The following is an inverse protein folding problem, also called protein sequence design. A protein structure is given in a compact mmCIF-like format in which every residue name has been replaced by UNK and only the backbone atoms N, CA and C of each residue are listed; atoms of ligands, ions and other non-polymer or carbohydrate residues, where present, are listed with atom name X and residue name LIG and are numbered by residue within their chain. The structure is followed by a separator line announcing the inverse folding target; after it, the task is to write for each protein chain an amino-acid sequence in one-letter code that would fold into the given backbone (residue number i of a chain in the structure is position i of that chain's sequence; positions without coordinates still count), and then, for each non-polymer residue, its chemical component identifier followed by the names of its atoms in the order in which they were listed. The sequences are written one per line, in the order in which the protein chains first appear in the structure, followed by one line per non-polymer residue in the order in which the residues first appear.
data_IF_263023767881
#
_entry.id   IF_263023767881
#
_cell.length_a   1.000
_cell.length_b   1.000
_cell.length_c   1.000
_cell.angle_alpha   90.00
_cell.angle_beta   90.00
_cell.angle_gamma   90.00
#
_symmetry.space_group_name_H-M   'P 1'
#
loop_
_entity.id
_entity.type
_entity.pdbx_description
1 polymer ?
#
# COMPACT_ATOMS: atom_id res chain seq x y z
N UNK A 1 8.31 26.32 -48.30
CA UNK A 1 7.71 25.23 -47.39
C UNK A 1 7.77 25.31 -46.15
N UNK A 2 6.49 25.20 -45.15
CA UNK A 2 6.42 25.30 -44.15
C UNK A 2 6.99 24.32 -43.53
N UNK A 3 7.98 24.66 -42.56
CA UNK A 3 9.06 23.70 -41.78
C UNK A 3 7.96 23.01 -40.57
N UNK A 4 8.02 21.75 -40.76
CA UNK A 4 7.04 21.05 -39.77
C UNK A 4 7.72 21.03 -38.58
N UNK A 5 7.16 20.34 -37.73
CA UNK A 5 7.38 20.48 -36.14
C UNK A 5 8.34 19.40 -35.76
N UNK A 6 8.37 18.56 -36.42
CA UNK A 6 9.37 17.27 -36.44
C UNK A 6 10.81 18.43 -36.71
N UNK A 7 10.69 18.66 -38.34
CA UNK A 7 11.98 19.37 -39.10
C UNK A 7 12.63 20.57 -38.04
N UNK A 8 11.60 21.29 -37.29
CA UNK A 8 11.90 22.27 -36.33
C UNK A 8 12.72 21.35 -34.87
N UNK A 9 11.92 20.62 -34.18
CA UNK A 9 12.85 19.90 -33.34
C UNK A 9 14.33 19.30 -33.80
N UNK A 10 14.42 18.73 -35.39
CA UNK A 10 15.75 18.48 -36.03
C UNK A 10 16.48 19.48 -36.17
N UNK A 11 16.52 20.81 -36.41
CA UNK A 11 17.06 21.17 -36.49
C UNK A 11 17.94 22.05 -34.78
N UNK A 12 16.66 22.14 -33.84
CA UNK A 12 17.04 22.39 -32.71
C UNK A 12 18.58 21.69 -32.03
N UNK A 13 18.23 20.17 -32.12
CA UNK A 13 19.17 19.14 -32.07
C UNK A 13 20.97 19.28 -32.73
N UNK A 14 20.51 19.73 -33.83
CA UNK A 14 21.85 19.77 -34.52
C UNK A 14 22.50 21.12 -34.45
N UNK A 15 21.57 22.42 -34.14
CA UNK A 15 22.03 23.65 -34.03
C UNK A 15 22.64 23.61 -32.18
N UNK A 16 22.23 22.88 -31.05
CA UNK A 16 22.20 23.08 -29.85
C UNK A 16 22.90 22.14 -29.12
N UNK A 17 22.61 20.78 -29.98
CA UNK A 17 22.80 19.44 -29.27
C UNK A 17 22.00 18.70 -28.47
N UNK A 18 21.75 17.68 -27.69
CA UNK A 18 20.73 17.33 -27.01
C UNK A 18 20.53 17.60 -25.62
N UNK A 19 22.53 17.91 -24.99
CA UNK A 19 22.52 18.52 -24.11
C UNK A 19 21.94 19.23 -23.48
N UNK A 20 21.52 20.41 -24.45
CA UNK A 20 20.77 21.71 -24.31
C UNK A 20 19.52 21.80 -24.41
N UNK A 21 18.81 21.14 -24.88
CA UNK A 21 17.30 20.43 -25.21
C UNK A 21 16.43 20.06 -24.21
N UNK A 22 15.83 21.05 -23.68
CA UNK A 22 14.18 20.42 -22.69
C UNK A 22 13.63 20.13 -23.16
N UNK A 23 12.46 19.29 -23.10
CA UNK A 23 11.36 19.05 -23.41
C UNK A 23 10.13 19.08 -22.23
N UNK A 24 9.49 19.99 -22.62
CA UNK A 24 7.98 20.39 -21.45
C UNK A 24 7.08 20.34 -22.26
N UNK A 25 5.36 20.01 -21.23
CA UNK A 25 4.72 19.46 -21.98
C UNK A 25 3.63 20.51 -22.08
N UNK A 26 3.82 21.56 -21.71
CA UNK A 26 2.90 22.72 -21.77
C UNK A 26 1.40 22.46 -21.35
N UNK A 27 1.77 22.11 -20.25
CA UNK A 27 0.12 22.21 -19.67
C UNK A 27 -0.35 22.91 -18.83
N UNK A 28 -1.68 23.08 -18.79
CA UNK A 28 -2.77 22.03 -19.17
C UNK A 28 -3.06 22.09 -20.86
N UNK A 29 -2.30 22.39 -21.90
CA UNK A 29 -2.93 22.29 -22.90
C UNK A 29 -2.46 21.40 -23.76
N UNK A 30 -1.40 20.43 -22.69
CA UNK A 30 -1.07 19.09 -23.22
C UNK A 30 -2.22 18.33 -23.32
N UNK A 31 -3.29 18.36 -22.79
CA UNK A 31 -4.27 17.61 -21.96
C UNK A 31 -5.54 17.99 -23.19
N UNK A 32 -5.65 18.87 -23.52
CA UNK A 32 -6.64 18.95 -24.62
C UNK A 32 -6.64 17.88 -25.77
N UNK A 33 -7.45 17.42 -26.31
CA UNK A 33 -7.70 16.90 -27.60
C UNK A 33 -7.26 18.02 -28.58
N UNK A 34 -6.79 17.94 -29.82
CA UNK A 34 -6.26 19.05 -30.42
C UNK A 34 -5.09 18.11 -31.88
N UNK A 35 -4.94 18.79 -32.72
CA UNK A 35 -3.83 18.73 -33.57
C UNK A 35 -2.81 19.95 -34.12
N UNK A 36 -1.84 20.05 -34.25
CA UNK A 36 -1.03 21.08 -34.60
C UNK A 36 -1.23 21.15 -35.95
N UNK A 37 -1.23 21.89 -36.34
CA UNK A 37 -1.38 22.72 -37.77
C UNK A 37 -0.11 23.79 -38.14
N UNK A 38 0.14 24.15 -39.37
CA UNK A 38 1.05 25.34 -39.68
C UNK A 38 0.44 25.92 -40.53
N UNK A 39 0.40 27.36 -40.48
CA UNK A 39 -0.53 27.99 -41.69
C UNK A 39 0.68 29.13 -41.78
N UNK A 40 1.96 28.93 -42.43
CA UNK A 40 3.03 29.64 -42.70
C UNK A 40 4.03 29.91 -41.98
N UNK A 41 3.92 30.85 -41.23
CA UNK A 41 5.37 31.70 -40.69
C UNK A 41 4.37 31.34 -38.55
N UNK A 42 2.92 30.35 -38.92
CA UNK A 42 2.82 30.10 -37.26
C UNK A 42 1.62 29.33 -37.25
N UNK A 43 2.15 28.20 -35.78
CA UNK A 43 1.59 27.09 -35.61
C UNK A 43 0.12 27.35 -34.85
N UNK A 44 -0.82 26.56 -35.13
CA UNK A 44 -2.46 26.69 -34.04
C UNK A 44 -2.20 25.40 -33.91
N UNK A 45 -3.12 25.04 -32.71
CA UNK A 45 -3.29 23.57 -31.95
C UNK A 45 -5.31 24.20 -32.76
N UNK A 46 -5.31 22.73 -33.13
CA UNK A 46 -7.04 22.66 -33.59
C UNK A 46 -7.30 22.10 -32.31
N UNK A 47 -8.51 22.15 -31.94
CA UNK A 47 -9.31 21.51 -30.91
C UNK A 47 -10.81 21.56 -31.25
N UNK A 48 -11.83 20.29 -30.63
CA UNK A 48 -13.18 20.17 -30.80
C UNK A 48 -14.22 21.52 -30.98
N UNK A 49 -13.84 22.62 -30.04
CA UNK A 49 -14.37 23.69 -29.54
C UNK A 49 -13.92 25.00 -30.18
N UNK A 50 -12.90 25.06 -30.59
CA UNK A 50 -12.44 25.97 -31.15
C UNK A 50 -11.36 26.07 -32.60
N UNK A 51 -12.47 25.99 -33.30
CA UNK A 51 -11.68 26.00 -35.07
C UNK A 51 -11.18 27.52 -35.22
N UNK A 52 -10.39 27.40 -35.76
CA UNK A 52 -9.98 28.51 -36.44
C UNK A 52 -10.34 29.37 -37.67
N UNK A 53 -11.07 30.31 -37.78
CA UNK A 53 -11.97 31.13 -38.75
C UNK A 53 -11.42 30.58 -40.26
N UNK A 54 -9.97 30.98 -40.48
CA UNK A 54 -9.27 30.44 -41.59
C UNK A 54 -9.31 28.98 -42.44
N UNK A 55 -9.58 28.26 -41.37
CA UNK A 55 -9.43 26.57 -41.63
C UNK A 55 -10.73 25.90 -41.49
N UNK A 56 -10.62 25.21 -42.30
CA UNK A 56 -11.37 23.65 -43.17
C UNK A 56 -11.09 22.39 -42.86
N UNK A 57 -11.00 22.17 -41.35
CA UNK A 57 -9.94 20.51 -41.59
C UNK A 57 -10.62 19.62 -42.31
N UNK A 58 -9.90 18.68 -43.09
CA UNK A 58 -9.74 17.51 -43.92
C UNK A 58 -11.06 16.81 -43.36
N UNK A 59 -12.14 16.14 -44.05
CA UNK A 59 -13.21 15.13 -43.25
C UNK A 59 -12.50 13.94 -42.49
N UNK A 60 -10.80 13.82 -42.65
CA UNK A 60 -10.51 12.63 -42.22
C UNK A 60 -9.33 13.17 -40.81
N UNK A 61 -9.11 14.30 -40.15
CA UNK A 61 -8.36 14.49 -39.44
C UNK A 61 -8.86 13.92 -37.93
N UNK A 62 -7.82 12.90 -37.66
CA UNK A 62 -7.97 12.23 -36.41
C UNK A 62 -7.47 13.33 -35.17
N UNK A 63 -8.41 14.10 -34.13
CA UNK A 63 -8.00 14.33 -33.02
C UNK A 63 -7.38 13.68 -32.52
N UNK A 64 -6.24 14.03 -31.71
CA UNK A 64 -5.44 13.48 -30.67
C UNK A 64 -5.14 14.04 -28.86
N UNK A 65 -4.69 13.81 -28.38
CA UNK A 65 -4.07 14.40 -27.08
C UNK A 65 -3.28 15.25 -27.30
N UNK A 66 -2.83 16.59 -27.04
CA UNK A 66 -1.82 17.57 -27.66
C UNK A 66 -0.43 16.73 -27.43
N UNK A 67 -0.50 16.35 -25.87
CA UNK A 67 0.94 15.90 -25.40
C UNK A 67 1.13 14.85 -26.13
N UNK A 68 0.38 14.10 -26.60
CA UNK A 68 0.80 12.85 -27.52
C UNK A 68 1.35 12.88 -28.99
N UNK A 69 0.35 13.96 -29.40
CA UNK A 69 0.93 14.63 -30.69
C UNK A 69 2.59 15.37 -30.61
N UNK A 70 2.89 16.26 -30.20
CA UNK A 70 4.06 16.65 -29.74
C UNK A 70 5.06 15.32 -29.05
N UNK A 71 4.60 14.61 -28.49
CA UNK A 71 5.58 13.08 -28.25
C UNK A 71 5.98 12.33 -29.18
N UNK A 72 5.24 12.07 -30.34
CA UNK A 72 5.46 11.60 -31.50
C UNK A 72 6.18 12.06 -32.48
N UNK A 73 6.04 13.85 -32.70
CA UNK A 73 6.39 14.39 -33.40
C UNK A 73 7.88 14.68 -32.91
N UNK A 74 8.22 14.57 -31.48
CA UNK A 74 9.59 14.46 -31.14
C UNK A 74 10.27 13.07 -31.24
N UNK A 75 9.91 12.24 -30.89
CA UNK A 75 10.10 10.39 -31.50
C UNK A 75 10.81 10.75 -32.98
N UNK A 76 10.04 10.85 -33.70
CA UNK A 76 10.13 11.08 -34.89
C UNK A 76 11.55 12.16 -35.43
N UNK A 77 11.65 13.08 -35.03
CA UNK A 77 13.03 14.29 -34.72
C UNK A 77 13.65 13.24 -34.33
N UNK A 78 14.15 12.97 -33.11
CA UNK A 78 14.86 11.83 -32.79
C UNK A 78 15.30 11.21 -33.68
N UNK A 79 14.58 10.19 -34.41
CA UNK A 79 14.67 9.02 -35.30
C UNK A 79 15.32 9.93 -36.59
N UNK A 80 15.46 11.08 -36.54
CA UNK A 80 15.64 11.49 -37.53
C UNK A 80 17.07 12.27 -37.60
N UNK A 81 17.67 12.88 -36.70
CA UNK A 81 18.21 13.62 -36.23
C UNK A 81 19.69 12.13 -35.64
N UNK A 82 19.45 10.56 -35.65
CA UNK A 82 20.19 9.67 -35.46
C UNK A 82 20.40 9.88 -33.94
N UNK A 83 19.39 10.64 -32.82
CA UNK A 83 19.58 10.65 -31.38
C UNK A 83 20.04 8.96 -31.03
N UNK A 84 21.22 8.93 -29.79
CA UNK A 84 20.80 7.94 -28.76
C UNK A 84 20.40 7.93 -28.04
N UNK A 85 19.98 6.66 -27.53
CA UNK A 85 18.89 6.94 -25.74
C UNK A 85 19.57 7.35 -25.05
N UNK A 86 20.87 7.69 -24.75
CA UNK A 86 21.47 8.78 -23.79
C UNK A 86 20.84 10.22 -24.20
N UNK A 87 21.29 10.28 -25.35
CA UNK A 87 20.49 11.61 -25.43
C UNK A 87 19.07 11.68 -25.33
N UNK A 88 17.91 10.89 -25.79
CA UNK A 88 17.05 11.20 -25.41
C UNK A 88 16.40 10.90 -23.68
N UNK A 89 17.11 10.80 -23.11
CA UNK A 89 17.01 10.58 -21.91
C UNK A 89 17.65 12.04 -21.05
N UNK A 90 18.65 12.68 -21.58
CA UNK A 90 19.35 14.05 -21.56
C UNK A 90 18.08 14.83 -21.91
N UNK A 91 17.38 15.00 -22.87
CA UNK A 91 16.19 15.56 -23.27
C UNK A 91 15.31 15.06 -22.25
N UNK A 92 14.93 14.29 -22.03
CA UNK A 92 13.89 14.18 -20.77
C UNK A 92 13.84 14.15 -19.30
N UNK A 93 15.44 13.91 -19.38
CA UNK A 93 15.31 14.11 -17.61
C UNK A 93 16.46 14.85 -17.34
N UNK A 94 17.55 14.38 -17.76
CA UNK A 94 18.72 14.91 -17.41
C UNK A 94 19.39 16.24 -17.32
N UNK A 95 18.74 16.33 -18.42
CA UNK A 95 18.95 18.50 -18.54
C UNK A 95 18.04 19.19 -17.60
N UNK A 96 16.75 18.71 -17.31
CA UNK A 96 15.94 19.45 -16.50
C UNK A 96 16.68 19.26 -15.08
N UNK A 97 17.07 17.92 -14.73
CA UNK A 97 17.85 17.86 -13.14
C UNK A 97 18.72 18.40 -13.00
N UNK A 98 19.92 18.94 -14.08
CA UNK A 98 20.98 19.26 -14.67
C UNK A 98 20.48 21.07 -14.14
N UNK A 99 19.68 21.33 -14.77
CA UNK A 99 19.11 23.21 -14.46
C UNK A 99 18.70 23.08 -12.99
N UNK A 100 17.48 22.20 -12.56
CA UNK A 100 17.03 22.01 -11.33
C UNK A 100 17.73 21.93 -10.46
N UNK A 101 19.10 21.01 -10.11
CA UNK A 101 19.80 20.77 -9.18
C UNK A 101 20.68 21.94 -8.25
N UNK A 102 20.86 22.99 -9.09
CA UNK A 102 21.40 24.52 -8.17
C UNK A 102 20.35 24.85 -7.33
N UNK A 103 19.38 24.61 -6.88
CA UNK A 103 17.80 25.05 -7.06
C UNK A 103 17.34 24.09 -5.93
N UNK A 104 17.10 23.02 -6.03
CA UNK A 104 16.46 21.65 -5.34
C UNK A 104 17.88 20.77 -5.37
N UNK A 105 18.86 21.75 -3.77
CA UNK A 105 20.22 20.43 -3.71
C UNK A 105 19.89 19.04 -2.45
N UNK A 106 18.48 19.16 -2.40
CA UNK A 106 18.03 17.90 -1.69
C UNK A 106 17.39 17.00 -2.21
N UNK A 107 17.02 17.21 -3.22
CA UNK A 107 16.94 15.73 -4.35
C UNK A 107 18.11 14.98 -4.64
N UNK A 108 18.78 15.31 -4.58
CA UNK A 108 20.30 14.69 -4.81
C UNK A 108 20.43 13.50 -4.22
N UNK A 109 19.88 12.08 -4.17
CA UNK A 109 20.88 11.64 -3.45
C UNK A 109 22.03 10.94 -3.86
N UNK A 110 23.21 11.28 -3.32
CA UNK A 110 24.74 11.52 -4.10
C UNK A 110 24.35 9.85 -4.46
N UNK A 111 25.03 9.61 -5.79
CA UNK A 111 24.95 8.55 -7.16
C UNK A 111 26.03 7.70 -6.34
N UNK A 112 26.72 7.95 -5.27
CA UNK A 112 27.82 7.14 -4.82
C UNK A 112 27.47 6.18 -3.26
N UNK A 113 26.04 6.42 -2.69
CA UNK A 113 26.00 6.33 -1.42
C UNK A 113 25.79 4.31 -1.80
N UNK A 114 26.51 3.42 -1.20
CA UNK A 114 26.21 2.10 -1.48
C UNK A 114 25.69 2.08 -0.31
N UNK A 115 24.62 0.49 -0.59
CA UNK A 115 23.48 0.57 0.26
C UNK A 115 24.18 -0.21 1.40
N UNK A 116 24.86 -1.36 1.64
CA UNK A 116 25.87 -1.59 2.45
C UNK A 116 26.12 -0.57 3.65
N UNK A 117 27.06 0.16 3.13
CA UNK A 117 27.10 1.59 3.69
C UNK A 117 25.90 2.59 4.40
N UNK A 118 25.31 2.77 3.68
CA UNK A 118 23.96 3.29 4.17
C UNK A 118 23.36 2.47 5.51
N UNK A 119 23.09 1.38 5.42
CA UNK A 119 22.50 0.47 6.35
C UNK A 119 23.52 0.72 7.86
N UNK A 120 25.09 0.65 7.76
CA UNK A 120 25.93 0.99 8.54
C UNK A 120 25.64 1.75 9.29
N UNK A 121 25.19 2.99 8.58
CA UNK A 121 24.81 4.18 9.10
C UNK A 121 23.15 4.48 9.90
N UNK A 122 22.75 3.67 9.19
CA UNK A 122 21.32 3.37 9.77
C UNK A 122 21.43 2.89 10.95
N UNK A 123 22.13 1.69 11.27
CA UNK A 123 22.46 1.04 13.07
C UNK A 123 22.77 1.92 13.74
N UNK A 124 23.77 2.73 13.47
CA UNK A 124 23.77 4.20 14.54
C UNK A 124 22.83 4.46 14.92
N UNK A 125 22.10 5.12 13.80
CA UNK A 125 20.94 6.04 14.39
C UNK A 125 19.77 5.91 14.18
N UNK A 126 18.89 4.42 13.86
CA UNK A 126 17.59 4.33 13.84
C UNK A 126 18.35 2.90 14.29
N UNK A 127 16.96 2.94 15.90
CA UNK A 127 16.55 1.52 16.80
C UNK A 127 16.57 0.21 15.64
N UNK A 128 17.43 -0.64 15.71
CA UNK A 128 17.26 -1.79 14.77
C UNK A 128 17.38 -1.64 13.23
N UNK A 129 18.46 -0.24 12.55
CA UNK A 129 18.39 0.20 11.26
C UNK A 129 17.11 0.27 10.50
N UNK A 130 16.05 -0.17 11.27
CA UNK A 130 14.95 -0.25 10.15
C UNK A 130 13.50 -0.39 11.26
N UNK A 131 12.51 -0.14 11.06
CA UNK A 131 11.10 -0.54 11.72
C UNK A 131 10.34 -1.63 11.81
N UNK A 132 11.27 -2.53 10.49
CA UNK A 132 10.58 -3.76 10.40
C UNK A 132 11.73 -4.79 10.38
N UNK A 133 11.39 -6.08 11.11
CA UNK A 133 12.57 -6.79 11.12
C UNK A 133 13.11 -7.77 10.22
N UNK A 134 11.98 -7.54 9.28
CA UNK A 134 12.26 -8.74 7.96
C UNK A 134 12.82 -7.78 7.16
N UNK A 135 12.51 -6.38 7.17
CA UNK A 135 13.89 -5.63 6.24
C UNK A 135 15.31 -5.23 6.92
N UNK A 136 15.91 -6.49 7.94
CA UNK A 136 16.90 -6.10 8.45
C UNK A 136 17.92 -6.80 7.37
N UNK A 137 19.23 -6.28 7.31
CA UNK A 137 19.99 -6.95 6.22
C UNK A 137 20.41 -8.15 6.85
N UNK A 138 20.71 -8.15 8.15
CA UNK A 138 21.00 -9.48 9.24
C UNK A 138 20.38 -10.32 8.86
N UNK A 139 18.92 -9.89 8.60
CA UNK A 139 18.09 -11.48 7.97
C UNK A 139 18.56 -12.08 6.91
N UNK A 140 19.40 -11.94 5.74
CA UNK A 140 19.85 -12.22 4.93
C UNK A 140 21.13 -11.99 4.33
N UNK A 141 21.79 -11.23 4.30
CA UNK A 141 23.55 -10.92 4.04
C UNK A 141 23.83 -9.50 3.78
N UNK A 142 24.99 -9.40 5.13
CA UNK A 142 25.39 -7.54 5.37
C UNK A 142 26.26 -6.92 4.54
N UNK A 143 26.70 -7.81 3.21
CA UNK A 143 27.89 -7.47 2.80
C UNK A 143 27.00 -7.30 0.94
N UNK A 144 26.20 -8.08 0.54
CA UNK A 144 25.42 -8.35 -0.95
C UNK A 144 24.06 -7.96 -0.53
N UNK A 145 23.34 -7.74 0.52
CA UNK A 145 21.54 -7.15 0.79
C UNK A 145 21.79 -5.61 0.28
N UNK A 146 21.13 -5.44 -1.09
CA UNK A 146 21.30 -4.21 -1.46
C UNK A 146 20.42 -3.05 -0.23
N UNK A 147 19.85 -3.73 0.43
CA UNK A 147 19.07 -2.51 1.91
C UNK A 147 18.15 -1.66 1.65
N UNK A 148 18.38 -1.11 0.59
CA UNK A 148 17.44 0.10 -0.09
C UNK A 148 17.24 0.08 -1.33
N UNK A 149 16.20 0.49 -2.02
CA UNK A 149 15.83 1.08 -2.91
C UNK A 149 15.85 2.43 -3.62
N UNK A 150 15.98 3.23 -4.90
CA UNK A 150 15.61 4.37 -5.41
C UNK A 150 14.55 4.17 -6.36
N UNK A 151 14.01 3.02 -6.51
CA UNK A 151 12.91 3.19 -7.45
C UNK A 151 11.80 1.90 -7.35
N UNK A 152 10.59 1.60 -7.22
CA UNK A 152 10.44 0.12 -7.42
C UNK A 152 9.05 0.84 -8.42
N UNK A 153 8.79 -0.09 -9.05
CA UNK A 153 7.55 -0.15 -10.32
C UNK A 153 7.16 -1.67 -10.97
N UNK A 154 5.34 -1.87 -10.95
CA UNK A 154 4.93 -3.11 -11.04
C UNK A 154 5.97 -4.23 -10.40
N UNK A 155 6.35 -5.24 -10.59
CA UNK A 155 7.03 -6.09 -9.74
C UNK A 155 8.56 -6.22 -9.68
N UNK A 156 8.71 -4.83 -9.80
CA UNK A 156 10.48 -4.45 -10.16
C UNK A 156 10.80 -3.74 -9.20
N UNK A 157 12.47 -3.57 -8.61
CA UNK A 157 12.74 -2.50 -7.59
C UNK A 157 14.36 -2.21 -8.03
N UNK A 158 14.48 -1.21 -7.97
CA UNK A 158 15.99 -0.81 -8.49
C UNK A 158 16.53 -0.35 -7.07
N UNK A 159 17.78 -0.69 -6.64
CA UNK A 159 18.76 -0.64 -5.98
C UNK A 159 19.17 1.17 -6.27
N UNK A 160 19.90 1.43 -5.13
CA UNK A 160 20.70 2.99 -4.88
C UNK A 160 21.88 2.37 -5.94
N UNK A 161 22.28 1.60 -6.45
CA UNK A 161 23.32 1.31 -7.46
C UNK A 161 22.89 1.37 -8.91
N UNK A 162 21.39 1.43 -8.85
CA UNK A 162 20.25 1.48 -10.43
C UNK A 162 20.15 -0.20 -10.64
N UNK A 163 21.01 -1.29 -9.75
CA UNK A 163 20.74 -2.58 -10.56
C UNK A 163 19.03 -2.91 -9.96
N UNK A 164 18.85 -3.66 -10.99
CA UNK A 164 17.20 -3.95 -11.07
C UNK A 164 16.99 -5.53 -10.29
N UNK A 165 16.08 -5.85 -9.61
CA UNK A 165 15.11 -6.99 -9.27
C UNK A 165 14.14 -7.17 -9.33
N UNK A 166 13.78 -8.27 -9.54
CA UNK A 166 12.02 -8.92 -9.20
C UNK A 166 12.01 -9.13 -7.67
N UNK A 167 11.08 -8.19 -7.17
CA UNK A 167 10.23 -8.67 -6.26
C UNK A 167 9.16 -9.43 -5.99
N UNK A 168 9.49 -10.88 -5.38
CA UNK A 168 8.44 -11.66 -5.16
C UNK A 168 7.67 -11.40 -3.69
N UNK A 169 8.17 -10.99 -3.11
CA UNK A 169 8.02 -10.61 -2.02
C UNK A 169 6.74 -9.55 -1.57
N UNK A 170 6.76 -8.80 -2.96
CA UNK A 170 5.87 -7.73 -2.74
C UNK A 170 5.51 -6.72 -1.50
N UNK A 171 6.21 -5.79 -0.97
CA UNK A 171 6.30 -4.99 -0.05
C UNK A 171 6.26 -5.88 1.10
N UNK A 172 6.34 -6.95 0.90
CA UNK A 172 5.99 -8.48 2.59
C UNK A 172 4.48 -8.00 2.53
N UNK A 173 4.02 -8.21 1.52
CA UNK A 173 2.62 -8.03 0.75
C UNK A 173 1.36 -6.91 0.83
N UNK A 174 2.29 -6.15 1.09
CA UNK A 174 1.44 -4.73 1.11
C UNK A 174 1.06 -4.22 -0.40
N UNK A 175 1.89 -4.71 -1.32
CA UNK A 175 1.81 -4.31 -2.79
C UNK A 175 0.81 -5.26 -4.00
N UNK A 176 -0.02 -5.01 -4.27
CA UNK A 176 -0.56 -6.62 -4.71
C UNK A 176 -1.16 -5.88 -5.97
N UNK A 177 -1.31 -4.84 -6.42
CA UNK A 177 -1.71 -4.08 -8.02
C UNK A 177 -0.62 -4.16 -8.23
N UNK A 178 1.02 -4.16 -8.15
CA UNK A 178 2.05 -3.86 -8.11
C UNK A 178 2.62 -2.26 -7.85
N UNK A 179 4.02 -2.11 -7.94
CA UNK A 179 4.89 -0.86 -6.98
C UNK A 179 4.19 0.08 -8.45
N UNK A 180 4.36 1.47 -7.56
CA UNK A 180 4.34 2.79 -8.56
C UNK A 180 2.49 2.64 -9.16
N UNK A 181 1.61 1.43 -8.77
CA UNK A 181 0.43 1.63 -9.70
C UNK A 181 -0.47 2.71 -10.18
N UNK A 182 -0.66 3.71 -10.83
CA UNK A 182 -1.10 4.77 -11.75
C UNK A 182 -2.35 5.49 -10.79
N UNK A 183 -3.60 3.97 -10.95
CA UNK A 183 -4.33 4.56 -10.54
C UNK A 183 -4.56 5.12 -8.85
N UNK A 184 -4.00 4.28 -8.32
CA UNK A 184 -3.69 4.34 -6.74
C UNK A 184 -3.05 5.73 -6.29
N UNK A 185 -1.56 5.39 -7.14
CA UNK A 185 -0.54 6.95 -7.27
C UNK A 185 -1.57 8.37 -7.58
N UNK A 186 -2.01 8.49 -8.65
CA UNK A 186 -3.29 9.67 -8.89
C UNK A 186 -4.37 10.19 -8.01
N UNK A 187 -4.98 8.83 -7.25
CA UNK A 187 -5.74 8.74 -5.97
C UNK A 187 -5.26 9.71 -5.28
N UNK A 188 -4.12 9.28 -4.72
CA UNK A 188 -3.09 9.63 -3.73
C UNK A 188 -2.56 11.22 -3.73
N UNK A 189 -1.95 11.31 -5.12
CA UNK A 189 -1.90 12.68 -5.53
C UNK A 189 -2.72 13.86 -5.46
N UNK A 190 -4.15 13.66 -5.79
CA UNK A 190 -5.12 14.30 -5.89
C UNK A 190 -5.59 14.75 -4.71
N UNK A 191 -5.38 13.71 -3.34
CA UNK A 191 -5.72 14.04 -1.84
C UNK A 191 -4.85 15.16 -1.79
N UNK A 192 -3.59 14.55 -1.50
CA UNK A 192 -2.38 15.12 -1.54
C UNK A 192 -2.38 16.59 -1.91
N UNK A 193 -2.77 17.01 -2.97
CA UNK A 193 -3.20 18.42 -3.66
C UNK A 193 -4.28 18.91 -2.85
N UNK A 194 -5.36 18.22 -2.42
CA UNK A 194 -6.37 18.98 -1.91
C UNK A 194 -6.26 19.24 -0.36
N UNK A 195 -5.21 19.14 0.58
CA UNK A 195 -4.45 18.14 1.47
C UNK A 195 -5.12 17.13 2.19
N UNK A 196 -3.88 16.65 2.65
CA UNK A 196 -4.08 14.79 3.22
C UNK A 196 -4.76 15.36 4.53
N UNK A 197 -4.61 16.04 5.90
CA UNK A 197 -5.03 16.33 6.68
C UNK A 197 -5.43 17.28 7.22
N UNK A 198 -6.35 17.79 7.54
CA UNK A 198 -6.83 19.27 8.86
C UNK A 198 -7.81 19.04 10.05
N UNK A 199 -8.39 19.43 10.48
CA UNK A 199 -9.21 19.49 11.49
C UNK A 199 -10.71 18.82 11.36
N UNK A 200 -10.65 19.11 9.83
CA UNK A 200 -12.03 18.46 9.46
C UNK A 200 -11.85 17.23 8.98
N UNK A 201 -12.83 16.23 8.83
CA UNK A 201 -12.88 14.93 8.63
C UNK A 201 -13.09 14.62 7.07
N UNK A 202 -12.29 14.06 6.81
CA UNK A 202 -12.30 13.35 5.14
C UNK A 202 -13.64 12.69 4.69
N UNK A 203 -14.48 13.04 3.72
CA UNK A 203 -16.17 12.59 3.33
C UNK A 203 -15.29 11.12 2.37
N UNK A 204 -14.27 10.78 1.92
CA UNK A 204 -13.76 9.69 1.65
C UNK A 204 -13.53 8.84 2.41
N UNK A 205 -13.65 9.00 3.93
CA UNK A 205 -13.52 7.88 5.15
C UNK A 205 -15.55 7.81 5.01
N UNK A 206 -16.27 7.98 4.75
CA UNK A 206 -17.19 7.81 4.62
C UNK A 206 -17.95 6.83 3.11
N UNK A 207 -17.34 7.81 2.31
CA UNK A 207 -17.34 6.58 0.98
C UNK A 207 -16.81 5.24 1.05
N UNK A 208 -15.56 4.94 1.86
CA UNK A 208 -14.90 3.83 1.73
C UNK A 208 -15.66 2.61 2.88
N UNK A 209 -16.30 3.65 4.07
CA UNK A 209 -17.22 2.67 5.17
C UNK A 209 -18.23 2.15 3.71
N UNK A 210 -18.91 2.82 3.45
CA UNK A 210 -19.93 1.77 2.69
C UNK A 210 -19.29 1.36 1.73
N UNK A 211 -18.38 1.70 0.70
CA UNK A 211 -17.61 0.16 0.06
C UNK A 211 -17.83 -0.96 0.64
N UNK A 212 -16.82 -0.74 1.94
CA UNK A 212 -16.54 -2.31 3.25
C UNK A 212 -17.87 -2.46 3.35
N UNK A 213 -18.59 -2.05 3.70
CA UNK A 213 -20.00 -2.71 4.34
C UNK A 213 -20.86 -3.37 2.99
N UNK A 214 -20.98 -3.22 1.89
CA UNK A 214 -21.62 -3.33 0.75
C UNK A 214 -20.74 -4.87 -0.06
N UNK A 215 -19.63 -4.96 0.79
CA UNK A 215 -18.42 -5.84 0.26
C UNK A 215 -19.16 -6.96 1.27
N UNK A 216 -19.39 -6.54 2.81
CA UNK A 216 -19.67 -7.30 3.86
C UNK A 216 -20.91 -7.26 4.98
N UNK A 217 -21.81 -7.82 3.52
CA UNK A 217 -23.03 -7.42 4.19
C UNK A 217 -23.98 -8.11 5.52
N UNK A 218 -22.75 -8.66 6.30
CA UNK A 218 -22.76 -9.40 7.61
C UNK A 218 -22.90 -8.14 8.56
N UNK A 219 -21.76 -7.17 8.36
CA UNK A 219 -20.63 -5.86 9.12
C UNK A 219 -21.86 -5.22 9.23
N UNK A 220 -21.63 -3.94 10.11
CA UNK A 220 -22.59 -2.92 10.41
C UNK A 220 -21.79 -1.60 10.45
N UNK A 221 -20.77 -2.14 10.94
CA UNK A 221 -19.61 -0.53 10.91
C UNK A 221 -18.48 -0.68 10.51
N UNK A 222 -17.55 0.16 10.52
CA UNK A 222 -16.14 0.24 9.99
C UNK A 222 -15.27 0.78 11.11
N UNK A 223 -14.03 0.67 11.39
CA UNK A 223 -12.98 1.99 12.12
C UNK A 223 -11.93 1.64 11.47
N UNK A 224 -11.00 2.49 11.22
CA UNK A 224 -9.93 3.23 10.47
C UNK A 224 -8.44 2.96 11.58
N UNK A 225 -7.54 2.55 10.57
CA UNK A 225 -6.11 2.78 11.48
C UNK A 225 -5.14 2.79 10.71
N UNK A 226 -4.30 2.66 11.11
CA UNK A 226 -2.80 2.76 9.73
C UNK A 226 -1.68 1.57 9.45
N UNK A 227 -1.74 0.63 10.73
CA UNK A 227 -0.80 -0.69 10.72
C UNK A 227 -1.88 -1.63 11.08
N UNK A 228 -1.57 -2.88 10.55
CA UNK A 228 -2.15 -4.10 10.74
C UNK A 228 -2.03 -4.63 12.68
N UNK A 229 -1.38 -4.10 13.00
CA UNK A 229 -0.50 -4.72 14.36
C UNK A 229 -1.72 -3.72 15.02
N UNK A 230 -1.80 -2.56 15.02
CA UNK A 230 -2.43 -0.97 15.47
C UNK A 230 -3.96 -1.66 15.50
N UNK A 231 -4.31 -1.90 14.63
CA UNK A 231 -6.01 -2.40 14.01
C UNK A 231 -6.33 -4.01 14.69
N UNK A 232 -5.67 -4.86 14.80
CA UNK A 232 -4.96 -5.83 15.52
C UNK A 232 -5.95 -5.65 17.09
N UNK A 233 -4.91 -4.73 17.83
CA UNK A 233 -5.32 -4.13 18.98
C UNK A 233 -6.55 -3.65 19.32
N UNK A 234 -6.82 -2.49 17.97
CA UNK A 234 -8.25 -2.33 18.53
C UNK A 234 -9.47 -3.41 18.30
N UNK A 235 -9.21 -4.30 17.49
CA UNK A 235 -10.04 -5.35 17.37
C UNK A 235 -9.99 -5.80 18.96
N UNK A 236 -9.20 -6.69 19.46
CA UNK A 236 -9.14 -7.00 20.38
C UNK A 236 -9.75 -5.83 21.47
N UNK A 237 -9.51 -5.12 21.93
CA UNK A 237 -10.09 -4.25 22.87
C UNK A 237 -11.24 -4.19 23.04
N UNK A 238 -12.23 -3.68 21.32
CA UNK A 238 -13.52 -3.89 20.97
C UNK A 238 -14.39 -5.47 21.12
N UNK A 239 -13.53 -6.09 21.25
CA UNK A 239 -14.04 -7.63 21.52
C UNK A 239 -13.88 -7.76 23.26
N UNK A 240 -13.24 -7.48 24.09
CA UNK A 240 -12.94 -7.59 25.25
C UNK A 240 -14.06 -6.77 25.93
N UNK A 241 -14.07 -5.55 25.88
CA UNK A 241 -15.66 -4.30 25.63
C UNK A 241 -16.71 -5.15 25.70
N UNK A 242 -16.86 -5.87 24.68
CA UNK A 242 -18.44 -6.37 24.16
C UNK A 242 -18.41 -7.44 24.47
N UNK A 243 -17.70 -8.48 25.65
CA UNK A 243 -17.85 -9.46 26.52
C UNK A 243 -17.26 -9.45 27.72
N UNK A 244 -16.79 -8.11 28.16
CA UNK A 244 -16.42 -7.92 29.87
C UNK A 244 -15.33 -8.98 30.25
N UNK A 245 -14.58 -9.80 28.89
CA UNK A 245 -13.54 -10.63 29.06
C UNK A 245 -12.04 -10.01 28.86
N UNK A 246 -11.32 -10.82 29.55
CA UNK A 246 -9.98 -10.93 29.24
C UNK A 246 -9.13 -11.54 28.30
N UNK A 247 -9.33 -12.86 28.42
CA UNK A 247 -8.84 -13.87 27.40
C UNK A 247 -9.03 -13.77 26.01
N UNK A 248 -7.45 -14.49 25.38
CA UNK A 248 -7.59 -14.49 23.90
C UNK A 248 -7.23 -15.78 23.22
N UNK A 249 -8.20 -16.76 22.84
CA UNK A 249 -7.51 -17.89 22.18
C UNK A 249 -7.01 -17.20 20.65
N UNK A 250 -5.73 -17.68 19.89
CA UNK A 250 -5.95 -16.73 18.51
C UNK A 250 -4.38 -18.28 17.57
N UNK A 251 -4.65 -18.06 16.58
CA UNK A 251 -3.80 -18.46 15.46
C UNK A 251 -3.18 -18.03 14.52
N UNK A 252 -1.79 -17.72 14.43
CA UNK A 252 -1.65 -17.09 13.41
C UNK A 252 -0.34 -15.84 13.82
N UNK A 253 0.24 -14.87 13.32
CA UNK A 253 0.69 -13.91 13.44
C UNK A 253 -0.12 -12.22 13.13
N UNK A 254 0.04 -11.51 14.47
CA UNK A 254 -1.22 -10.44 14.94
C UNK A 254 -1.03 -9.73 15.48
N UNK A 255 0.89 -9.14 14.75
CA UNK A 255 1.45 -7.94 15.32
C UNK A 255 2.19 -8.40 16.26
N UNK A 256 2.82 -7.23 17.23
CA UNK A 256 4.05 -6.82 17.67
C UNK A 256 3.28 -6.35 19.66
N UNK A 257 2.37 -6.05 19.02
CA UNK A 257 2.00 -5.58 20.61
C UNK A 257 1.69 -6.27 21.99
N UNK A 258 1.58 -5.68 22.96
CA UNK A 258 1.55 -6.70 24.46
C UNK A 258 0.40 -7.90 24.27
N UNK A 259 -0.71 -7.64 23.55
CA UNK A 259 -1.79 -8.69 24.21
C UNK A 259 -0.70 -9.61 23.55
N UNK A 260 -0.05 -9.52 22.22
CA UNK A 260 0.33 -10.84 21.46
C UNK A 260 1.33 -11.19 21.93
N UNK A 261 1.81 -10.57 22.03
CA UNK A 261 3.50 -11.28 22.97
C UNK A 261 3.47 -11.75 24.64
N UNK A 262 2.18 -11.29 24.96
CA UNK A 262 1.89 -12.16 26.26
C UNK A 262 2.09 -13.06 26.38
N UNK A 263 1.65 -13.80 25.18
CA UNK A 263 1.40 -15.55 25.14
C UNK A 263 3.28 -15.90 25.54
N UNK A 264 3.88 -15.21 25.12
CA UNK A 264 5.67 -15.77 25.66
C UNK A 264 5.62 -15.67 27.67
N UNK A 265 5.06 -14.74 27.55
CA UNK A 265 5.20 -14.46 29.28
C UNK A 265 4.68 -15.57 30.39
N UNK A 266 4.29 -16.97 29.78
CA UNK A 266 4.24 -17.96 30.30
C UNK A 266 5.05 -18.92 29.85
N UNK A 267 5.04 -19.10 28.63
CA UNK A 267 5.79 -20.23 27.89
C UNK A 267 7.00 -19.59 26.89
N UNK A 268 8.10 -19.29 27.24
CA UNK A 268 9.25 -18.58 26.27
C UNK A 268 8.89 -19.00 25.00
N UNK A 269 8.66 -20.09 24.26
CA UNK A 269 8.18 -20.96 22.88
C UNK A 269 6.86 -20.78 22.33
N UNK A 270 5.74 -20.14 23.06
CA UNK A 270 4.61 -20.03 23.11
C UNK A 270 4.30 -19.28 21.50
N UNK A 271 5.10 -18.95 20.84
CA UNK A 271 5.03 -18.09 20.01
C UNK A 271 5.70 -18.87 18.83
N UNK A 272 6.47 -19.70 19.04
CA UNK A 272 7.80 -20.09 18.28
C UNK A 272 6.67 -20.90 16.86
N UNK A 273 5.87 -21.42 16.78
CA UNK A 273 4.91 -21.99 15.83
C UNK A 273 3.88 -21.39 14.92
N UNK A 274 3.95 -19.69 15.44
CA UNK A 274 3.46 -18.84 14.96
C UNK A 274 3.62 -17.41 14.22
N UNK A 275 4.83 -17.38 14.48
CA UNK A 275 6.09 -16.79 13.21
C UNK A 275 7.39 -16.90 13.68
N UNK A 276 8.19 -16.34 14.28
CA UNK A 276 9.52 -16.80 14.43
C UNK A 276 10.23 -17.14 16.06
N UNK A 277 10.77 -18.30 16.15
CA UNK A 277 11.01 -18.78 17.33
C UNK A 277 12.21 -17.57 18.22
N UNK A 278 11.63 -17.73 19.68
CA UNK A 278 12.59 -17.01 20.87
C UNK A 278 12.32 -15.33 20.42
N UNK A 279 11.06 -15.04 20.01
CA UNK A 279 10.36 -13.29 20.12
C UNK A 279 10.12 -13.21 21.92
N UNK A 280 11.55 -12.61 22.36
CA UNK A 280 11.48 -12.08 23.85
C UNK A 280 10.25 -11.38 24.70
N UNK A 281 9.49 -11.03 25.32
CA UNK A 281 8.28 -10.66 26.06
C UNK A 281 8.81 -9.17 26.74
N UNK A 282 9.91 -8.91 26.46
CA UNK A 282 10.87 -7.91 27.65
C UNK A 282 10.15 -6.67 27.09
N UNK A 283 9.30 -5.94 28.37
CA UNK A 283 8.69 -4.78 28.23
C UNK A 283 7.28 -5.28 28.48
N UNK A 284 6.93 -6.28 28.23
CA UNK A 284 5.20 -6.46 28.32
C UNK A 284 5.15 -6.89 29.60
N UNK A 285 3.66 -6.02 30.49
CA UNK A 285 3.35 -6.23 31.48
C UNK A 285 2.88 -7.98 32.00
N UNK A 286 3.65 -7.84 33.01
CA UNK A 286 3.37 -9.26 33.41
C UNK A 286 2.35 -9.36 33.87
N UNK A 287 1.12 -8.59 34.01
CA UNK A 287 -0.45 -8.70 34.66
C UNK A 287 -1.18 -9.34 33.22
N UNK A 288 -0.26 -9.18 32.07
CA UNK A 288 -1.25 -9.87 31.19
C UNK A 288 -0.85 -11.39 30.62
N UNK A 289 -0.05 -12.16 31.59
CA UNK A 289 0.18 -13.78 31.30
C UNK A 289 -1.04 -14.04 31.76
N UNK A 290 -1.41 -15.44 30.42
CA UNK A 290 -2.57 -15.65 30.83
C UNK A 290 -3.57 -15.52 29.77
N UNK A 291 -3.68 -14.06 29.81
CA UNK A 291 -4.78 -13.66 28.76
C UNK A 291 -4.62 -14.00 27.22
N UNK A 292 -3.41 -14.50 26.96
CA UNK A 292 -3.52 -15.02 25.51
C UNK A 292 -3.06 -15.93 24.74
N UNK A 293 -3.65 -17.36 24.41
CA UNK A 293 -3.12 -18.29 24.77
C UNK A 293 -3.54 -18.87 22.82
N UNK A 294 -2.14 -19.90 22.89
CA UNK A 294 -2.25 -19.66 21.44
C UNK A 294 -2.81 -21.49 21.05
N UNK A 295 -3.37 -21.40 19.64
CA UNK A 295 -3.52 -22.63 19.12
C UNK A 295 -3.07 -23.05 17.81
N UNK A 296 -3.03 -24.32 17.23
CA UNK A 296 -2.59 -24.56 16.08
C UNK A 296 -3.20 -24.35 14.97
N UNK A 297 -3.24 -24.20 13.99
CA UNK A 297 -3.92 -24.15 12.46
C UNK A 297 -4.08 -25.52 12.32
N UNK A 298 -5.17 -25.65 11.67
CA UNK A 298 -5.95 -27.50 11.40
C UNK A 298 -5.78 -28.28 12.16
N UNK A 299 -5.84 -27.87 14.19
CA UNK A 299 -5.31 -28.86 15.29
C UNK A 299 -6.94 -28.41 16.58
N UNK A 300 -8.23 -28.96 16.05
CA UNK A 300 -8.82 -29.32 16.59
C UNK A 300 -8.99 -29.16 18.62
N UNK A 301 -7.82 -29.88 18.84
CA UNK A 301 -7.31 -30.50 19.85
C UNK A 301 -6.82 -29.75 21.01
N UNK A 302 -5.81 -28.61 19.83
CA UNK A 302 -4.85 -27.60 20.65
C UNK A 302 -5.93 -26.90 21.08
N UNK A 303 -6.85 -25.87 19.70
CA UNK A 303 -8.06 -25.21 19.98
C UNK A 303 -8.34 -25.40 21.67
N UNK A 304 -9.31 -26.77 21.46
CA UNK A 304 -9.92 -26.92 22.22
C UNK A 304 -9.24 -27.25 24.28
N UNK A 305 -8.18 -27.45 24.26
CA UNK A 305 -7.04 -26.82 24.89
C UNK A 305 -7.06 -25.86 25.32
N UNK A 306 -6.74 -24.67 24.79
CA UNK A 306 -7.12 -22.96 24.45
C UNK A 306 -7.91 -22.61 25.20
N UNK A 307 -9.30 -23.19 24.53
CA UNK A 307 -10.59 -22.73 25.43
C UNK A 307 -10.63 -22.94 26.76
N UNK A 308 -10.54 -24.63 26.98
CA UNK A 308 -10.43 -24.93 28.50
C UNK A 308 -9.34 -23.99 29.53
N UNK A 309 -8.08 -23.73 28.98
CA UNK A 309 -7.33 -23.02 29.91
C UNK A 309 -8.15 -21.19 30.32
N UNK A 310 -8.44 -21.26 29.16
CA UNK A 310 -9.45 -19.62 29.32
C UNK A 310 -10.63 -19.63 29.97
N UNK A 311 -11.39 -20.81 29.70
CA UNK A 311 -12.95 -21.05 30.52
C UNK A 311 -13.41 -19.89 30.39
N UNK A 312 -14.25 -19.10 31.53
CA UNK A 312 -15.36 -18.49 31.57
C UNK A 312 -14.54 -16.87 30.55
N UNK A 313 -13.45 -17.01 30.76
CA UNK A 313 -12.85 -15.51 30.41
C UNK A 313 -12.72 -15.26 28.75
N UNK A 314 -12.68 -16.48 28.01
CA UNK A 314 -12.51 -16.18 26.70
C UNK A 314 -13.13 -14.99 26.25
N UNK A 315 -12.85 -14.19 26.10
CA UNK A 315 -13.49 -12.78 25.13
C UNK A 315 -13.31 -12.62 23.68
N UNK A 316 -12.19 -13.47 23.17
CA UNK A 316 -11.84 -13.58 21.44
C UNK A 316 -11.31 -14.83 20.82
N UNK A 317 -11.94 -15.10 19.93
CA UNK A 317 -10.75 -16.15 18.92
C UNK A 317 -10.06 -15.91 17.72
N UNK A 318 -9.00 -15.56 17.67
CA UNK A 318 -8.54 -14.50 16.95
C UNK A 318 -7.84 -15.58 15.59
N UNK A 319 -7.83 -15.41 14.44
CA UNK A 319 -7.14 -16.58 13.46
C UNK A 319 -7.30 -15.81 11.70
N UNK A 320 -5.84 -15.99 11.14
CA UNK A 320 -5.55 -16.00 10.26
C UNK A 320 -6.74 -17.16 9.05
N UNK A 321 -7.71 -16.68 8.19
CA UNK A 321 -8.45 -17.93 7.77
C UNK A 321 -7.66 -18.93 6.70
N UNK A 322 -6.61 -18.34 6.36
CA UNK A 322 -5.85 -18.93 5.41
C UNK A 322 -4.08 -18.92 5.69
N UNK A 323 -3.77 -19.77 5.88
CA UNK A 323 -1.79 -19.51 5.84
C UNK A 323 -1.50 -20.36 5.30
N UNK A 324 0.12 -21.08 5.69
CA UNK A 324 0.35 -21.98 4.38
C UNK A 324 -0.28 -23.62 4.09
N UNK A 325 -1.74 -23.00 4.53
CA UNK A 325 -1.87 -24.50 4.36
C UNK A 325 -3.91 -24.03 4.46
N UNK A 326 -4.15 -24.81 3.37
CA UNK A 326 -6.34 -24.30 3.38
C UNK A 326 -6.88 -24.65 4.81
N UNK A 327 -7.77 -24.35 5.24
CA UNK A 327 -8.06 -25.02 6.45
C UNK A 327 -8.95 -26.71 6.22
N UNK A 328 -8.50 -27.43 7.28
CA UNK A 328 -9.44 -28.71 6.74
C UNK A 328 -10.85 -28.65 7.10
N UNK A 329 -11.28 -29.88 6.41
CA UNK A 329 -12.95 -29.96 6.50
C UNK A 329 -13.49 -29.84 7.67
N UNK A 330 -14.46 -29.30 8.27
CA UNK A 330 -14.90 -28.72 9.94
C UNK A 330 -13.64 -28.13 10.59
N UNK A 331 -12.55 -27.29 10.61
CA UNK A 331 -12.21 -26.76 10.96
C UNK A 331 -12.49 -25.46 11.56
N UNK A 332 -13.26 -24.73 10.72
CA UNK A 332 -13.40 -23.48 10.81
C UNK A 332 -14.84 -23.08 11.23
N UNK A 333 -15.53 -24.57 10.97
CA UNK A 333 -17.00 -24.64 11.47
C UNK A 333 -17.14 -25.25 12.76
N UNK A 334 -16.62 -25.61 13.28
CA UNK A 334 -15.88 -25.65 14.57
C UNK A 334 -15.63 -25.05 15.34
N UNK A 335 -14.54 -23.82 14.67
CA UNK A 335 -14.50 -22.86 15.31
C UNK A 335 -15.39 -21.82 15.70
N UNK A 336 -16.09 -21.36 14.70
CA UNK A 336 -17.29 -20.56 15.02
C UNK A 336 -18.34 -20.84 15.23
N UNK A 337 -18.79 -22.53 15.20
CA UNK A 337 -19.61 -22.59 16.54
C UNK A 337 -19.27 -22.08 18.08
N UNK A 338 -18.16 -22.79 18.23
CA UNK A 338 -17.54 -22.79 20.02
C UNK A 338 -17.40 -21.38 20.53
N UNK A 339 -17.12 -20.67 19.28
CA UNK A 339 -17.25 -19.30 19.34
C UNK A 339 -18.50 -18.79 19.78
N UNK A 340 -19.66 -18.80 19.25
CA UNK A 340 -21.17 -19.04 19.26
C UNK A 340 -21.36 -19.10 20.74
N UNK A 341 -21.39 -20.66 21.30
CA UNK A 341 -21.79 -21.47 22.24
C UNK A 341 -21.08 -20.70 23.30
N UNK A 342 -19.71 -20.30 23.31
CA UNK A 342 -19.16 -19.49 24.58
C UNK A 342 -19.19 -18.09 24.45
N UNK A 343 -20.08 -17.26 23.78
CA UNK A 343 -20.39 -15.67 23.33
C UNK A 343 -19.09 -15.47 23.28
N UNK A 344 -18.24 -15.52 22.86
CA UNK A 344 -16.90 -15.18 22.55
C UNK A 344 -16.53 -14.79 21.30
N UNK A 345 -16.16 -13.31 20.95
CA UNK A 345 -16.14 -13.21 19.34
C UNK A 345 -15.03 -13.30 18.72
N UNK A 346 -15.52 -13.65 17.01
CA UNK A 346 -14.54 -14.42 15.86
C UNK A 346 -14.42 -13.56 15.43
N UNK A 347 -12.55 -12.88 15.42
CA UNK A 347 -11.86 -11.85 14.90
C UNK A 347 -11.04 -12.90 13.89
N UNK A 348 -11.41 -12.54 12.42
CA UNK A 348 -11.09 -12.89 11.17
C UNK A 348 -9.49 -11.81 10.62
N UNK A 349 -8.25 -12.17 10.77
CA UNK A 349 -7.65 -11.69 10.30
C UNK A 349 -7.13 -11.44 9.29
N UNK A 350 -7.97 -10.84 8.20
CA UNK A 350 -7.34 -10.46 6.80
C UNK A 350 -6.45 -9.85 6.14
N UNK A 351 -5.45 -9.64 7.18
CA UNK A 351 -4.46 -8.36 6.71
C UNK A 351 -3.33 -9.18 5.57
N UNK A 352 -3.57 -10.33 5.81
CA UNK A 352 -2.34 -11.20 4.70
C UNK A 352 -3.30 -11.99 3.59
N UNK A 353 -4.62 -12.64 4.14
CA UNK A 353 -5.53 -12.94 2.95
C UNK A 353 -6.54 -12.55 2.38
N UNK A 354 -6.99 -11.30 2.89
CA UNK A 354 -7.69 -10.61 2.23
C UNK A 354 -6.83 -9.65 1.23
N UNK A 355 -8.04 -9.87 -0.53
CA UNK A 355 -8.28 -9.60 -1.65
C UNK A 355 -6.62 -10.82 -2.45
N UNK A 356 -6.46 -11.95 -1.73
CA UNK A 356 -5.60 -12.32 -2.03
C UNK A 356 -5.95 -13.75 -2.47
N UNK A 357 -6.59 -14.64 -1.24
CA UNK A 357 -7.57 -15.29 -2.20
C UNK A 357 -9.18 -15.23 -1.87
N UNK A 358 -9.45 -14.48 -3.00
CA UNK A 358 -10.71 -14.25 -3.22
C UNK A 358 -11.19 -12.62 -3.23
N UNK A 359 -12.04 -12.06 -3.21
CA UNK A 359 -12.49 -10.46 -3.53
C UNK A 359 -13.74 -10.70 -2.77
N UNK A 360 -14.35 -10.16 -1.55
CA UNK A 360 -12.90 -9.17 -0.46
C UNK A 360 -12.01 -9.65 0.00
N UNK A 361 -12.34 -11.27 0.39
CA UNK A 361 -11.05 -12.00 1.79
C UNK A 361 -11.31 -13.31 1.42
N UNK A 362 -10.77 -14.18 2.22
CA UNK A 362 -10.72 -15.63 2.39
C UNK A 362 -11.70 -15.61 3.20
N UNK A 363 -12.31 -15.01 4.26
CA UNK A 363 -13.18 -15.67 5.04
C UNK A 363 -14.60 -15.64 4.35
N UNK A 364 -14.96 -15.24 3.15
CA UNK A 364 -15.93 -14.72 2.14
C UNK A 364 -15.57 -15.94 1.12
N UNK A 365 -14.78 -16.31 0.57
CA UNK A 365 -14.79 -17.84 0.03
C UNK A 365 -15.01 -18.99 0.95
N UNK A 366 -14.54 -18.42 1.85
CA UNK A 366 -14.64 -20.03 3.00
C UNK A 366 -16.07 -20.07 3.25
N UNK A 367 -16.80 -19.05 3.28
CA UNK A 367 -18.37 -19.35 4.01
C UNK A 367 -18.13 -19.01 5.39
N UNK A 368 -17.30 -17.89 5.47
CA UNK A 368 -17.03 -17.71 7.01
C UNK A 368 -17.60 -16.19 6.99
N UNK A 369 -18.35 -16.20 8.08
CA UNK A 369 -19.32 -14.69 8.81
C UNK A 369 -18.43 -14.40 9.99
N UNK A 370 -17.34 -13.50 10.43
CA UNK A 370 -16.96 -12.95 11.53
C UNK A 370 -18.12 -12.00 12.13
N UNK A 371 -17.35 -12.30 13.61
CA UNK A 371 -18.09 -10.86 14.53
C UNK A 371 -17.17 -9.66 13.94
N UNK A 372 -16.27 -9.54 13.94
CA UNK A 372 -14.51 -8.49 13.45
C UNK A 372 -14.08 -9.41 12.47
N UNK A 373 -13.60 -8.48 11.33
CA UNK A 373 -13.05 -8.78 10.23
C UNK A 373 -11.92 -7.53 10.50
N UNK A 374 -9.84 -8.05 10.01
CA UNK A 374 -9.32 -6.88 10.27
C UNK A 374 -8.69 -6.82 8.93
N UNK A 375 -8.59 -6.03 8.28
CA UNK A 375 -8.22 -5.70 6.38
C UNK A 375 -7.03 -4.71 7.10
N UNK A 376 -5.58 -4.84 6.02
CA UNK A 376 -4.75 -3.82 5.77
C UNK A 376 -3.39 -4.41 4.65
N UNK A 377 -2.27 -4.03 4.76
CA UNK A 377 -1.57 -4.49 3.36
C UNK A 377 -1.98 -4.15 1.73
N UNK A 378 -2.96 -5.23 1.74
CA UNK A 378 -3.61 -5.05 0.34
C UNK A 378 -4.33 -4.31 -0.19
N UNK A 379 -4.90 -4.01 0.99
CA UNK A 379 -6.22 -2.92 0.69
C UNK A 379 -5.95 -1.45 0.21
N UNK A 380 -4.74 -0.83 0.54
CA UNK A 380 -4.40 -0.04 0.15
C UNK A 380 -3.09 0.01 -0.88
N UNK A 381 -2.89 -1.15 -1.13
CA UNK A 381 -1.73 -1.24 -2.51
C UNK A 381 -0.51 -0.44 -1.81
N UNK A 382 0.05 -0.74 -0.50
CA UNK A 382 1.12 0.08 -0.13
C UNK A 382 1.37 1.38 0.93
N UNK A 383 -0.13 2.28 0.68
CA UNK A 383 0.00 3.02 1.52
C UNK A 383 -0.46 2.57 2.93
N UNK A 384 -0.03 3.17 3.69
CA UNK A 384 0.10 3.15 5.54
C UNK A 384 -2.00 3.02 5.80
N UNK A 385 -2.09 1.81 6.13
CA UNK A 385 -4.01 1.94 5.94
C UNK A 385 -4.18 0.67 6.64
N UNK A 386 -5.21 0.34 7.61
CA UNK A 386 -6.27 -0.62 8.02
C UNK A 386 -7.56 -0.58 8.32
N UNK A 387 -8.45 -1.74 8.07
CA UNK A 387 -9.99 -1.15 8.13
C UNK A 387 -10.27 -2.51 9.27
N UNK A 388 -10.84 -2.38 10.65
CA UNK A 388 -11.89 -3.16 11.30
C UNK A 388 -13.23 -3.14 10.84
N UNK A 389 -13.82 -4.22 9.92
CA UNK A 389 -15.25 -4.68 10.03
C UNK A 389 -15.55 -5.26 11.01
N UNK A 390 -16.92 -4.56 11.24
CA UNK A 390 -17.54 -5.54 12.52
C UNK A 390 -19.26 -5.51 12.41
N UNK A 391 -19.70 -6.68 13.43
CA UNK A 391 -21.13 -6.34 13.27
C UNK A 391 -21.22 -5.48 14.28
N UNK A 392 -22.91 -4.18 13.93
CA UNK A 392 -22.84 -3.08 14.91
C UNK A 392 -22.97 -3.69 16.04
N UNK A 393 -23.52 -4.59 16.74
CA UNK A 393 -23.69 -4.52 18.44
C UNK A 393 -21.92 -4.95 18.60
N UNK A 394 -21.20 -5.69 18.01
CA UNK A 394 -19.74 -5.70 18.96
C UNK A 394 -19.02 -4.14 18.40
N UNK A 395 -18.99 -3.71 17.19
CA UNK A 395 -18.54 -2.44 17.11
C UNK A 395 -18.90 -1.20 17.84
N UNK A 396 -20.23 -0.98 18.07
CA UNK A 396 -20.72 0.02 18.78
C UNK A 396 -20.04 0.42 20.53
N UNK A 397 -19.32 -1.01 20.85
CA UNK A 397 -18.28 -0.83 22.16
C UNK A 397 -17.18 0.04 21.93
N UNK A 398 -16.62 0.34 20.54
CA UNK A 398 -16.00 0.96 20.39
C UNK A 398 -16.35 2.60 20.52
N UNK A 399 -17.29 2.93 20.62
CA UNK A 399 -17.90 4.03 20.98
C UNK A 399 -17.18 5.06 22.29
N UNK A 400 -17.87 4.02 23.08
CA UNK A 400 -17.24 3.94 24.92
C UNK A 400 -16.06 3.85 24.97
N UNK A 401 -15.11 2.96 24.59
CA UNK A 401 -13.34 3.03 24.38
C UNK A 401 -13.05 4.20 23.88
N UNK A 402 -12.31 4.63 24.53
CA UNK A 402 -10.91 5.41 24.01
C UNK A 402 -9.95 4.71 23.31
N UNK A 403 -10.81 5.32 21.90
CA UNK A 403 -9.95 4.73 20.73
C UNK A 403 -9.67 5.68 19.44
N UNK A 404 -8.78 6.47 20.01
CA UNK A 404 -8.27 7.89 19.27
C UNK A 404 -6.81 7.85 18.78
N UNK A 405 -6.88 8.04 17.58
CA UNK A 405 -5.53 8.73 17.25
C UNK A 405 -5.25 9.97 16.03
N UNK A 406 -4.53 10.84 15.94
CA UNK A 406 -4.59 11.99 15.17
C UNK A 406 -4.99 11.16 13.13
N UNK A 407 -3.66 10.55 13.60
CA UNK A 407 -3.62 10.52 12.02
C UNK A 407 -4.69 9.34 10.90
N UNK A 408 -5.37 8.34 11.81
CA UNK A 408 -6.32 7.89 11.66
C UNK A 408 -7.14 8.59 10.75
N UNK A 409 -7.53 9.97 10.63
CA UNK A 409 -8.61 10.66 10.09
C UNK A 409 -7.72 10.84 8.67
N UNK A 410 -6.19 10.93 8.63
CA UNK A 410 -5.80 10.94 7.16
C UNK A 410 -6.08 11.21 5.91
N UNK A 411 -6.26 11.11 5.00
CA UNK A 411 -7.52 11.25 3.40
C UNK A 411 -6.61 10.41 2.62
N UNK A 412 -5.29 9.41 2.90
CA UNK A 412 -4.14 9.42 1.96
C UNK A 412 -4.90 7.85 2.11
N UNK A 413 -4.74 7.01 2.97
CA UNK A 413 -5.77 5.72 3.29
C UNK A 413 -6.85 5.42 2.32
N UNK A 414 -7.53 6.06 3.02
CA UNK A 414 -8.96 5.95 2.06
C UNK A 414 -9.10 6.08 0.69
N UNK A 415 -8.30 7.25 0.40
CA UNK A 415 -8.07 7.51 -1.17
C UNK A 415 -7.46 6.28 -1.67
N UNK A 416 -6.30 5.77 -1.42
CA UNK A 416 -5.43 4.60 -1.80
C UNK A 416 -6.60 3.88 -1.93
N UNK A 417 -7.08 3.44 -0.66
CA UNK A 417 -7.99 2.12 -0.34
C UNK A 417 -9.40 2.44 -1.75
N UNK A 418 -9.77 3.22 -1.89
CA UNK A 418 -10.66 3.21 -2.83
C UNK A 418 -10.56 3.17 -4.15
N UNK A 419 -9.14 3.55 -4.47
CA UNK A 419 -8.57 3.30 -6.25
C UNK A 419 -8.00 1.37 -6.33
N UNK A 420 -7.93 1.10 -4.71
CA UNK A 420 -7.06 -0.21 -4.72
C UNK A 420 -8.66 -1.33 -5.17
N UNK A 421 -9.75 -0.69 -4.64
CA UNK A 421 -11.30 -1.71 -4.29
C UNK A 421 -11.67 -1.26 -5.60
#
# INVERSE_FOLDING_TARGET
SAVTESEAFAAAFKTLGPKRVLWGSDFPVSEMRGRCISTGEFFYWLHPEVLHPDYQPPTTTQMTLVGIESLLTLKEACTDSGLTTADIHDIFLHNALRFLKPHLPELAIPATTNGPELWKKAREKISGGTGLLSKRAEMYDTQEWPAYFERASGCEVWDLSGKRYIDFAGGIGAVMLGYADPDVNAAVHRRLMQGSYCSLVNPQEVKLAEKLLELHPWAGKVKYARGGGEAMTMAIRIARAATGRSGIAFCGYHGWHDWYLAANLEKKSALDGHLLPGLPPKGVPSELKGTAVPFFYNDLTSFEAALEQLGGNLAAVVMEPIRSQHPHSGFLETITERCREKGAVLVIDEITAGFRYGYPGASKMLGIEPDLAVYAKAISNGIPFAAIIGRDSIMTESEESFISSSYWTDGLGPAAALATL
#
